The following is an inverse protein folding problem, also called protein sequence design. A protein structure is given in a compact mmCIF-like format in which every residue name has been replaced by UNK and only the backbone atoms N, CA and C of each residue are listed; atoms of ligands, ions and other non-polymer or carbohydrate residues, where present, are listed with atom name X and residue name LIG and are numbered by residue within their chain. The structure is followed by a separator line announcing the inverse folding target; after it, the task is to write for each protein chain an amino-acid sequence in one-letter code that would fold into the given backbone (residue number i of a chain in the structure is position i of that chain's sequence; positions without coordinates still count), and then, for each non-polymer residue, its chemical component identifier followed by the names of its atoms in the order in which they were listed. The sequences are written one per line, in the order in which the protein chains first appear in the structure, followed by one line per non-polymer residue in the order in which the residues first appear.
data_IF_740044912883
#
_entry.id   IF_740044912883
#
_cell.length_a   1.000
_cell.length_b   1.000
_cell.length_c   1.000
_cell.angle_alpha   90.00
_cell.angle_beta   90.00
_cell.angle_gamma   90.00
#
_symmetry.space_group_name_H-M   'P 1'
#
loop_
_entity.id
_entity.type
_entity.pdbx_description
1 polymer ?
#
# COMPACT_ATOMS: atom_id res chain seq x y z
N UNK A 1 24.72 -0.43 17.03
CA UNK A 1 23.24 -0.48 16.61
C UNK A 1 22.35 -1.43 15.43
N UNK A 2 21.96 -2.17 16.26
CA UNK A 2 21.24 -3.66 15.93
C UNK A 2 20.88 -3.70 14.38
N UNK A 3 21.42 -4.19 13.48
CA UNK A 3 20.85 -3.85 11.97
C UNK A 3 19.31 -4.44 12.36
N UNK A 4 17.96 -3.80 11.57
CA UNK A 4 16.61 -4.07 11.82
C UNK A 4 16.57 -5.44 11.14
N UNK A 5 16.14 -6.59 11.13
CA UNK A 5 16.11 -7.37 9.48
C UNK A 5 15.15 -6.67 8.50
N UNK A 6 15.41 -6.99 7.54
CA UNK A 6 14.78 -6.57 6.62
C UNK A 6 13.05 -7.19 6.22
N UNK A 7 11.81 -6.54 6.34
CA UNK A 7 10.86 -7.13 5.79
C UNK A 7 10.29 -7.89 4.50
N UNK A 8 9.95 -9.10 4.57
CA UNK A 8 9.85 -9.62 3.73
C UNK A 8 8.30 -9.40 3.05
N UNK A 9 7.73 -9.05 1.79
CA UNK A 9 6.28 -9.58 1.01
C UNK A 9 6.84 -10.32 -0.04
N UNK A 10 6.12 -11.53 0.11
CA UNK A 10 6.18 -12.44 -0.77
C UNK A 10 4.25 -12.41 -1.58
N UNK A 11 4.58 -12.34 -3.13
CA UNK A 11 3.42 -12.33 -3.82
C UNK A 11 3.46 -13.26 -4.77
N UNK A 12 2.20 -14.32 -4.80
CA UNK A 12 1.58 -15.28 -5.61
C UNK A 12 1.89 -15.05 -6.91
N UNK A 13 2.40 -15.74 -7.92
CA UNK A 13 2.21 -15.67 -9.18
C UNK A 13 1.04 -16.72 -9.60
N UNK A 14 0.43 -16.06 -10.53
CA UNK A 14 -0.78 -16.87 -11.26
C UNK A 14 -0.49 -17.94 -12.36
N UNK A 15 -0.01 -16.68 -13.09
CA UNK A 15 0.84 -16.79 -14.47
C UNK A 15 2.46 -16.49 -14.60
N UNK A 16 2.94 -16.94 -15.27
CA UNK A 16 4.55 -16.35 -16.02
C UNK A 16 4.30 -14.95 -16.59
N UNK A 17 3.39 -14.64 -17.01
CA UNK A 17 3.05 -12.74 -17.55
C UNK A 17 3.99 -12.92 -19.10
N UNK A 18 3.84 -11.72 -19.46
CA UNK A 18 5.08 -11.64 -21.20
C UNK A 18 6.07 -10.72 -20.36
N UNK A 19 7.00 -10.54 -20.91
CA UNK A 19 8.17 -9.43 -20.50
C UNK A 19 7.59 -7.93 -20.00
N UNK A 20 6.95 -7.92 -21.12
CA UNK A 20 6.31 -6.09 -20.64
C UNK A 20 5.41 -6.20 -19.20
N UNK A 21 4.88 -7.04 -19.56
CA UNK A 21 3.72 -6.93 -18.14
C UNK A 21 3.94 -7.29 -16.81
N UNK A 22 5.45 -8.12 -16.80
CA UNK A 22 6.30 -8.48 -15.63
C UNK A 22 7.25 -6.90 -15.22
N UNK A 23 7.78 -6.02 -16.86
CA UNK A 23 8.56 -5.15 -16.67
C UNK A 23 7.69 -3.64 -15.70
N UNK A 24 6.48 -4.14 -16.38
CA UNK A 24 5.26 -2.91 -15.37
C UNK A 24 4.87 -3.50 -14.65
N UNK A 25 4.90 -4.53 -14.05
CA UNK A 25 4.75 -5.12 -12.62
C UNK A 25 5.99 -4.55 -11.49
N UNK A 26 6.90 -4.49 -12.10
CA UNK A 26 8.26 -4.83 -11.14
C UNK A 26 8.08 -2.90 -11.49
N UNK A 27 7.46 -1.64 -12.40
CA UNK A 27 7.99 -0.61 -12.45
C UNK A 27 6.79 -0.12 -10.84
N UNK A 28 5.58 -0.91 -11.32
CA UNK A 28 4.35 -0.35 -11.11
C UNK A 28 4.50 -0.76 -9.39
N UNK A 29 4.81 -1.57 -8.55
CA UNK A 29 5.31 -2.14 -7.45
C UNK A 29 6.18 -1.30 -6.67
N UNK A 30 7.68 -1.23 -7.58
CA UNK A 30 8.34 0.13 -6.94
C UNK A 30 7.43 1.31 -6.71
N UNK A 31 7.08 1.80 -7.41
CA UNK A 31 6.35 3.29 -7.39
C UNK A 31 5.39 3.45 -6.82
N UNK A 32 4.39 1.86 -6.27
CA UNK A 32 3.60 1.74 -4.67
C UNK A 32 4.22 1.87 -3.93
N UNK A 33 5.43 1.45 -3.53
CA UNK A 33 6.65 1.34 -2.81
C UNK A 33 7.00 2.76 -2.15
N UNK A 34 7.40 3.02 -3.04
CA UNK A 34 8.18 4.41 -2.85
C UNK A 34 7.49 5.78 -2.47
N UNK A 35 5.86 5.66 -2.99
CA UNK A 35 5.04 5.78 -2.38
C UNK A 35 4.53 6.27 -1.65
N UNK A 36 4.22 5.05 -1.01
CA UNK A 36 4.06 4.52 0.76
C UNK A 36 5.03 5.23 1.28
N UNK A 37 6.00 4.89 0.96
CA UNK A 37 7.93 5.45 2.25
C UNK A 37 7.84 6.73 2.40
N UNK A 38 7.44 7.44 0.96
CA UNK A 38 7.48 9.30 1.14
C UNK A 38 6.24 10.17 1.60
N UNK A 39 5.47 9.15 1.85
CA UNK A 39 4.07 9.37 2.29
C UNK A 39 4.39 9.31 3.97
N UNK A 40 5.02 8.62 4.10
CA UNK A 40 5.39 7.86 6.25
C UNK A 40 6.27 9.35 5.94
N UNK A 41 6.99 9.18 5.54
CA UNK A 41 8.62 10.43 5.75
C UNK A 41 8.33 11.73 6.03
N UNK A 42 7.00 12.21 4.87
CA UNK A 42 6.48 13.27 4.49
C UNK A 42 5.79 13.60 6.21
N UNK A 43 4.90 12.59 6.77
CA UNK A 43 3.87 13.11 7.89
C UNK A 43 4.91 12.68 8.98
N UNK A 44 5.69 12.21 8.92
CA UNK A 44 6.51 12.40 9.78
C UNK A 44 7.57 13.83 10.02
N UNK A 45 8.02 14.12 9.10
CA UNK A 45 8.80 15.47 9.32
C UNK A 45 7.17 16.49 9.29
N UNK A 46 6.17 16.33 8.77
CA UNK A 46 5.23 17.75 9.37
C UNK A 46 4.21 17.78 10.48
N UNK A 47 4.76 16.22 11.37
CA UNK A 47 4.03 16.02 12.62
C UNK A 47 5.55 16.68 13.69
N UNK A 48 7.05 16.30 12.81
CA UNK A 48 8.04 17.29 14.07
C UNK A 48 7.43 18.88 13.86
N UNK A 49 7.24 18.80 12.73
CA UNK A 49 7.59 20.62 12.71
C UNK A 49 6.39 21.70 13.54
N UNK A 50 5.56 20.53 13.11
CA UNK A 50 3.83 20.97 14.21
C UNK A 50 4.36 20.50 15.46
N UNK A 51 4.67 20.21 16.16
CA UNK A 51 4.73 20.07 17.58
C UNK A 51 6.00 20.82 18.01
N UNK A 52 7.13 21.45 17.16
CA UNK A 52 8.37 22.13 17.47
C UNK A 52 8.63 23.40 17.15
N UNK A 53 7.47 24.40 16.24
CA UNK A 53 7.47 25.23 15.55
C UNK A 53 6.18 25.88 16.03
N UNK A 54 6.23 26.80 16.98
CA UNK A 54 4.99 27.49 17.14
C UNK A 54 4.05 28.37 16.42
N UNK A 55 2.94 27.85 16.49
CA UNK A 55 1.93 27.88 15.33
C UNK A 55 1.84 29.75 14.85
N UNK A 56 2.77 30.07 14.69
CA UNK A 56 2.87 31.30 13.65
C UNK A 56 1.98 31.38 12.73
N UNK A 57 0.90 32.22 12.48
CA UNK A 57 0.05 32.24 11.42
C UNK A 57 0.43 32.29 10.08
N UNK A 58 1.37 32.03 9.83
CA UNK A 58 2.22 32.14 8.05
C UNK A 58 2.95 30.91 8.11
N UNK A 59 1.99 29.89 8.20
CA UNK A 59 2.00 28.56 7.67
C UNK A 59 2.04 28.54 6.36
N UNK A 60 3.14 29.18 5.36
CA UNK A 60 3.57 28.39 4.33
C UNK A 60 2.75 27.34 4.14
N UNK A 61 1.82 27.22 2.78
CA UNK A 61 1.13 25.78 2.81
C UNK A 61 2.02 25.01 2.91
N UNK A 62 1.76 23.93 2.95
CA UNK A 62 2.55 22.50 3.05
C UNK A 62 2.93 22.61 1.58
N UNK A 63 4.14 22.79 1.21
CA UNK A 63 4.01 22.94 -0.22
C UNK A 63 3.55 20.96 -1.04
N UNK A 64 2.41 21.37 -1.72
CA UNK A 64 1.62 20.20 -1.37
C UNK A 64 1.90 19.65 -3.02
N UNK A 65 2.46 20.06 -3.99
CA UNK A 65 3.41 19.90 -4.77
C UNK A 65 4.42 18.20 -4.07
N UNK A 66 3.59 17.31 -4.92
CA UNK A 66 3.65 16.05 -4.84
C UNK A 66 5.51 16.16 -6.42
N UNK A 67 5.74 17.03 -6.03
CA UNK A 67 6.98 17.14 -7.53
C UNK A 67 7.73 15.81 -7.03
N UNK A 68 7.76 15.05 -7.76
CA UNK A 68 8.64 13.48 -7.84
C UNK A 68 9.83 13.97 -6.69
N UNK A 69 9.52 13.53 -5.44
CA UNK A 69 11.11 13.05 -4.88
C UNK A 69 11.81 12.43 -5.77
N UNK A 70 12.88 12.68 -6.06
CA UNK A 70 13.68 11.62 -6.88
C UNK A 70 14.24 10.51 -6.34
N UNK A 71 14.09 9.44 -6.86
CA UNK A 71 14.62 7.68 -6.57
C UNK A 71 15.90 7.63 -5.71
N UNK A 72 16.59 8.70 -5.97
CA UNK A 72 17.97 8.69 -5.22
C UNK A 72 17.50 9.12 -3.90
N UNK A 73 16.58 9.51 -3.56
CA UNK A 73 16.22 10.22 -2.36
C UNK A 73 15.96 9.51 -1.03
N UNK A 74 15.91 7.85 -1.47
CA UNK A 74 15.50 6.87 -0.50
C UNK A 74 17.00 6.43 -0.50
N UNK A 75 17.22 6.24 1.59
CA UNK A 75 18.51 5.47 1.82
C UNK A 75 18.38 4.19 1.23
N UNK A 76 19.78 3.59 1.11
CA UNK A 76 20.35 2.58 0.42
C UNK A 76 19.06 1.35 0.96
N UNK A 77 19.76 1.28 2.59
CA UNK A 77 18.70 0.61 3.73
C UNK A 77 17.63 0.45 3.48
N UNK A 78 16.93 1.16 2.41
CA UNK A 78 14.95 1.49 2.52
C UNK A 78 14.70 0.81 1.09
N UNK A 79 15.60 0.68 0.34
CA UNK A 79 15.17 0.40 -1.08
C UNK A 79 14.49 -0.71 -1.09
N UNK A 80 13.58 -0.61 -2.23
CA UNK A 80 12.99 -2.27 -2.35
C UNK A 80 13.67 -2.79 -3.37
N UNK A 81 14.06 -4.11 -2.74
CA UNK A 81 15.25 -4.90 -2.70
C UNK A 81 14.15 -6.24 -3.66
N UNK A 82 14.43 -6.75 -4.93
CA UNK A 82 14.08 -7.64 -5.57
C UNK A 82 14.91 -8.78 -5.22
N UNK A 83 14.30 -9.92 -4.08
CA UNK A 83 15.34 -11.19 -3.51
C UNK A 83 15.44 -12.67 -4.39
N UNK A 84 13.92 -12.57 -4.98
CA UNK A 84 13.83 -14.13 -5.51
C UNK A 84 12.46 -13.88 -6.37
N UNK A 85 12.77 -14.37 -7.53
CA UNK A 85 11.30 -14.58 -8.52
C UNK A 85 11.67 -16.59 -8.63
N UNK A 86 10.66 -17.14 -8.83
CA UNK A 86 10.19 -17.82 -8.63
C UNK A 86 9.33 -18.59 -10.03
N UNK A 87 9.46 -18.59 -11.31
CA UNK A 87 8.59 -18.29 -12.37
C UNK A 87 8.24 -19.80 -12.44
N UNK A 88 7.61 -20.40 -11.94
CA UNK A 88 6.98 -21.87 -11.89
C UNK A 88 5.36 -22.33 -11.66
N UNK A 89 4.75 -23.23 -12.03
CA UNK A 89 3.33 -23.18 -11.95
C UNK A 89 2.99 -24.40 -10.22
N UNK A 90 3.01 -23.59 -8.89
CA UNK A 90 2.43 -22.20 -8.40
C UNK A 90 3.74 -21.51 -8.11
N UNK A 91 3.90 -20.21 -8.59
CA UNK A 91 5.03 -19.49 -8.46
C UNK A 91 4.95 -18.36 -7.73
N UNK A 92 6.13 -17.53 -7.16
CA UNK A 92 6.10 -16.04 -6.24
C UNK A 92 7.23 -15.36 -6.86
N UNK A 93 7.15 -14.12 -6.45
CA UNK A 93 7.88 -12.58 -6.40
C UNK A 93 8.17 -12.51 -4.87
N UNK A 94 9.33 -11.98 -4.22
CA UNK A 94 10.01 -12.27 -3.10
C UNK A 94 10.38 -10.72 -3.20
N UNK A 95 9.92 -10.05 -2.00
CA UNK A 95 10.48 -8.53 -1.75
C UNK A 95 10.97 -7.84 -0.68
N UNK A 96 12.15 -7.24 -0.63
CA UNK A 96 12.57 -7.03 0.85
C UNK A 96 12.71 -5.43 0.40
N UNK A 97 12.43 -4.94 1.81
CA UNK A 97 12.64 -3.57 2.09
C UNK A 97 11.78 -3.02 3.59
N UNK A 98 10.84 -1.59 3.66
CA UNK A 98 11.23 -1.31 4.68
C UNK A 98 9.28 -1.74 5.50
N UNK A 99 9.16 -1.86 6.50
CA UNK A 99 7.99 -2.62 7.11
C UNK A 99 6.83 -1.90 6.69
N UNK A 100 6.82 -0.39 6.80
CA UNK A 100 5.10 0.09 6.26
C UNK A 100 4.69 -0.04 5.30
N UNK A 101 5.51 1.09 4.04
CA UNK A 101 5.33 0.57 3.14
C UNK A 101 5.03 -1.40 2.34
N UNK A 102 5.87 -1.79 3.00
CA UNK A 102 5.36 -3.70 2.43
C UNK A 102 4.06 -3.76 2.86
N UNK A 103 3.88 -3.19 4.09
CA UNK A 103 2.74 -3.82 5.04
C UNK A 103 1.40 -3.40 4.29
N UNK A 104 1.33 -1.95 4.09
CA UNK A 104 0.66 -1.37 3.32
C UNK A 104 0.08 -1.70 1.95
N UNK A 105 1.13 -2.36 1.10
CA UNK A 105 0.86 -3.25 -0.24
C UNK A 105 0.40 -4.21 0.22
N UNK A 106 0.38 -5.52 1.11
CA UNK A 106 0.05 -6.35 1.66
C UNK A 106 -1.52 -6.10 1.96
N UNK A 107 -1.94 -5.23 2.78
CA UNK A 107 -3.54 -5.08 3.55
C UNK A 107 -3.94 -4.80 2.00
N UNK A 108 -3.55 -3.75 1.26
CA UNK A 108 -4.18 -3.49 -0.35
C UNK A 108 -4.36 -4.74 -0.86
N UNK A 109 -3.51 -5.37 -1.25
CA UNK A 109 -3.72 -6.48 -2.06
C UNK A 109 -4.50 -7.75 -1.70
N UNK A 110 -4.75 -8.00 -0.18
CA UNK A 110 -4.92 -8.89 0.58
C UNK A 110 -6.46 -8.38 0.21
N UNK A 111 -7.03 -7.28 0.73
CA UNK A 111 -7.92 -6.69 0.42
C UNK A 111 -8.62 -6.60 -0.98
N UNK A 112 -8.44 -6.42 -2.30
CA UNK A 112 -8.28 -6.65 -2.75
C UNK A 112 -8.47 -7.97 -3.44
N UNK A 113 -7.93 -9.05 -3.58
CA UNK A 113 -8.11 -10.11 -3.32
C UNK A 113 -9.51 -10.71 -2.87
N UNK A 114 -9.98 -10.09 -1.43
CA UNK A 114 -11.18 -10.74 -0.93
C UNK A 114 -11.92 -10.19 -1.57
N UNK A 115 -12.01 -9.23 -2.23
CA UNK A 115 -13.23 -7.91 -2.98
C UNK A 115 -13.65 -9.09 -4.27
N UNK A 116 -12.47 -9.29 -4.88
CA UNK A 116 -12.55 -9.92 -6.45
C UNK A 116 -13.16 -11.40 -6.09
N UNK A 117 -12.63 -11.94 -4.93
CA UNK A 117 -13.02 -13.58 -5.11
C UNK A 117 -14.90 -13.22 -4.22
N UNK A 118 -15.32 -12.22 -3.46
CA UNK A 118 -16.95 -11.65 -3.38
C UNK A 118 -17.47 -11.55 -4.65
N UNK A 119 -17.13 -11.03 -5.35
CA UNK A 119 -17.46 -10.68 -6.42
C UNK A 119 -17.73 -11.93 -7.81
N UNK A 120 -16.58 -12.75 -7.23
CA UNK A 120 -17.14 -14.12 -8.14
C UNK A 120 -18.24 -14.87 -7.38
N UNK A 121 -18.20 -14.63 -6.28
CA UNK A 121 -19.51 -15.41 -5.09
C UNK A 121 -20.51 -15.05 -5.28
N UNK A 122 -20.59 -13.62 -5.40
CA UNK A 122 -21.65 -12.46 -6.03
C UNK A 122 -22.53 -13.33 -6.94
N UNK A 123 -21.69 -13.67 -8.35
CA UNK A 123 -21.93 -13.96 -9.55
C UNK A 123 -22.73 -15.52 -9.66
N UNK A 124 -22.53 -16.34 -8.66
CA UNK A 124 -23.04 -17.42 -8.67
C UNK A 124 -24.06 -17.86 -8.28
N UNK A 125 -25.48 -17.15 -6.68
CA UNK A 125 -26.35 -17.46 -6.77
C UNK A 125 -27.66 -16.04 -6.30
N UNK A 126 -26.58 -15.03 -6.13
CA UNK A 126 -27.89 -13.85 -4.95
C UNK A 126 -27.56 -12.60 -5.73
N UNK A 127 -27.97 -12.39 -6.77
CA UNK A 127 -28.62 -11.27 -7.36
C UNK A 127 -29.71 -10.46 -6.73
N UNK A 128 -30.98 -10.95 -5.75
CA UNK A 128 -31.69 -9.83 -5.44
C UNK A 128 -32.09 -9.99 -3.93
N UNK A 129 -30.89 -10.74 -2.95
CA UNK A 129 -31.20 -10.80 -1.71
C UNK A 129 -30.23 -9.42 -0.99
N UNK A 130 -28.93 -9.25 -1.70
CA UNK A 130 -27.45 -9.14 -1.10
C UNK A 130 -27.57 -7.04 -1.45
N UNK A 131 -28.61 -6.61 -2.13
CA UNK A 131 -29.03 -4.73 -2.31
C UNK A 131 -28.61 -4.05 -0.71
N UNK A 132 -29.42 -5.04 -0.17
CA UNK A 132 -30.15 -4.21 1.29
C UNK A 132 -29.22 -4.45 2.29
N UNK A 133 -28.34 -5.89 2.05
CA UNK A 133 -27.10 -6.12 3.21
C UNK A 133 -25.98 -5.51 2.62
N UNK A 134 -25.39 -5.04 1.54
CA UNK A 134 -23.84 -4.42 1.24
C UNK A 134 -23.87 -3.28 1.40
N UNK A 135 -24.80 -2.52 1.68
CA UNK A 135 -24.98 -1.09 2.28
C UNK A 135 -24.47 -0.80 3.97
N UNK A 136 -25.12 -1.43 4.86
CA UNK A 136 -24.27 -2.36 5.72
C UNK A 136 -23.23 -2.45 5.89
N UNK A 137 -22.75 -3.15 5.32
CA UNK A 137 -21.74 -3.94 5.69
C UNK A 137 -20.23 -2.97 4.52
N UNK A 138 -20.51 -2.78 3.92
CA UNK A 138 -19.29 -1.67 3.22
C UNK A 138 -19.26 -0.50 4.13
N UNK A 139 -19.93 0.30 4.78
CA UNK A 139 -19.60 1.01 5.66
C UNK A 139 -18.94 0.63 6.94
N UNK A 140 -18.78 -1.00 7.83
CA UNK A 140 -18.52 -1.56 8.64
C UNK A 140 -17.08 -2.14 8.01
N UNK A 141 -16.85 -2.70 6.60
CA UNK A 141 -15.63 -2.78 6.02
C UNK A 141 -14.24 -1.56 5.90
N UNK A 142 -14.97 -0.02 5.57
CA UNK A 142 -14.40 0.68 5.95
C UNK A 142 -13.98 1.27 7.07
N UNK A 143 -14.15 0.68 8.18
CA UNK A 143 -14.11 1.14 9.79
C UNK A 143 -13.43 0.11 10.06
N UNK A 144 -13.21 -0.58 9.81
CA UNK A 144 -12.47 -1.94 10.38
C UNK A 144 -10.78 -2.77 9.92
N UNK A 145 -10.28 -1.93 9.24
CA UNK A 145 -8.67 -1.92 8.66
C UNK A 145 -7.69 -0.83 8.32
N UNK A 146 -8.31 -0.31 8.77
CA UNK A 146 -7.63 1.16 9.01
C UNK A 146 -6.86 2.02 10.82
N UNK A 147 -5.94 0.85 10.95
CA UNK A 147 -5.25 1.56 11.85
C UNK A 147 -3.71 2.45 11.57
N UNK A 148 -3.11 1.86 10.87
CA UNK A 148 -1.89 2.66 9.83
C UNK A 148 -2.41 4.16 9.55
N UNK A 149 -3.52 4.05 8.80
CA UNK A 149 -3.64 5.21 7.65
C UNK A 149 -4.96 5.84 8.78
N UNK A 150 -4.99 5.32 9.64
CA UNK A 150 -6.02 5.71 10.68
C UNK A 150 -5.49 6.70 11.59
N UNK A 151 -4.22 6.55 11.85
CA UNK A 151 -3.33 7.54 12.96
C UNK A 151 -2.83 8.00 12.10
N UNK A 152 -2.51 8.14 10.81
CA UNK A 152 -2.15 9.10 9.38
C UNK A 152 -2.62 10.35 9.53
N UNK A 153 -4.44 9.83 9.18
CA UNK A 153 -5.25 10.41 8.94
C UNK A 153 -6.10 11.35 10.77
N UNK A 154 -5.50 10.90 11.47
CA UNK A 154 -5.69 11.91 12.56
C UNK A 154 -4.45 12.58 13.00
N UNK A 155 -3.30 12.34 12.75
CA UNK A 155 -2.63 13.35 12.96
C UNK A 155 -2.39 14.60 11.95
N UNK A 156 -2.96 13.99 10.46
CA UNK A 156 -3.36 15.21 9.58
C UNK A 156 -4.69 16.47 10.09
N UNK A 157 -5.62 15.34 10.56
CA UNK A 157 -6.60 16.09 11.00
C UNK A 157 -6.28 17.09 12.87
N UNK A 158 -5.00 16.67 13.32
CA UNK A 158 -5.28 17.30 14.40
C UNK A 158 -3.67 18.49 13.85
N UNK A 159 -3.20 18.47 12.42
CA UNK A 159 -2.52 19.82 12.01
C UNK A 159 -3.77 20.46 10.98
N UNK A 160 -5.32 20.50 11.22
CA UNK A 160 -6.20 21.10 10.52
C UNK A 160 -6.13 21.29 9.34
N UNK A 161 -6.00 20.28 8.77
CA UNK A 161 -6.36 19.76 7.55
C UNK A 161 -7.94 19.15 7.38
N UNK A 162 -8.29 19.54 6.08
CA UNK A 162 -9.52 19.59 6.28
C UNK A 162 -10.04 17.87 5.53
N UNK A 163 -10.61 17.05 5.67
CA UNK A 163 -10.96 15.75 5.33
C UNK A 163 -11.38 15.75 3.99
N UNK A 164 -11.26 16.87 3.21
CA UNK A 164 -11.19 17.18 1.66
C UNK A 164 -9.84 17.26 0.86
N UNK A 165 -9.15 17.71 1.92
CA UNK A 165 -7.90 17.62 1.92
C UNK A 165 -6.79 16.66 2.08
N UNK A 166 -7.40 15.98 2.98
CA UNK A 166 -7.03 15.14 3.67
C UNK A 166 -7.09 13.81 2.35
N UNK A 167 -8.60 13.43 2.06
CA UNK A 167 -8.89 12.69 1.14
C UNK A 167 -7.59 12.84 -0.29
N UNK A 168 -7.83 13.99 -0.88
CA UNK A 168 -6.93 14.36 -2.06
C UNK A 168 -5.48 13.91 -2.26
N UNK A 169 -5.15 14.15 -1.26
CA UNK A 169 -3.60 14.17 -0.68
C UNK A 169 -3.23 12.66 -0.54
N UNK A 170 -3.87 11.55 0.19
CA UNK A 170 -3.82 10.51 0.38
C UNK A 170 -4.22 9.62 -1.05
N UNK A 171 -5.11 10.14 -1.62
CA UNK A 171 -5.40 9.44 -3.18
C UNK A 171 -4.34 10.00 -4.05
N UNK A 172 -3.54 10.87 -3.94
CA UNK A 172 -2.67 11.39 -5.06
C UNK A 172 -1.30 10.73 -4.68
N UNK A 173 -1.16 10.60 -3.18
CA UNK A 173 0.00 9.93 -2.79
C UNK A 173 0.35 8.37 -2.98
N UNK A 174 -0.68 7.98 -2.25
CA UNK A 174 -0.20 6.53 -2.12
C UNK A 174 -1.69 5.70 -3.05
N UNK A 175 -3.19 6.57 -3.35
CA UNK A 175 -3.86 6.06 -3.63
C UNK A 175 -3.68 5.40 -5.50
N UNK A 176 -3.58 6.22 -6.03
CA UNK A 176 -3.14 6.05 -7.42
C UNK A 176 -1.87 5.20 -7.71
N UNK A 177 -0.98 5.11 -6.99
CA UNK A 177 0.08 3.87 -6.72
C UNK A 177 -0.20 2.64 -6.83
N UNK A 178 -1.08 2.32 -5.69
CA UNK A 178 -1.53 1.59 -5.39
C UNK A 178 -2.48 0.75 -6.51
N UNK A 179 -3.54 1.84 -6.79
CA UNK A 179 -4.49 1.36 -7.85
C UNK A 179 -3.63 0.91 -8.94
N UNK A 180 -2.77 1.26 -9.58
CA UNK A 180 -2.00 0.89 -10.80
C UNK A 180 -1.42 -0.52 -10.46
N UNK A 181 -0.92 -0.86 -9.11
CA UNK A 181 -0.54 -2.20 -9.01
C UNK A 181 -1.47 -3.51 -8.75
N UNK A 182 -2.56 -2.79 -7.92
CA UNK A 182 -3.77 -3.61 -8.30
C UNK A 182 -4.84 -4.04 -9.84
N UNK A 183 -4.21 -3.39 -10.64
CA UNK A 183 -4.51 -3.59 -12.34
C UNK A 183 -3.96 -5.22 -12.27
N UNK A 184 -2.40 -5.18 -11.79
CA UNK A 184 -1.99 -6.55 -12.36
C UNK A 184 -2.94 -7.80 -11.49
N UNK A 185 -3.31 -7.76 -10.42
CA UNK A 185 -4.65 -8.73 -9.79
C UNK A 185 -5.30 -9.13 -10.66
N UNK A 186 -6.11 -7.45 -10.74
CA UNK A 186 -7.27 -7.87 -11.65
C UNK A 186 -6.84 -8.53 -12.59
N UNK A 187 -5.83 -8.54 -13.56
CA UNK A 187 -5.16 -9.27 -15.15
C UNK A 187 -5.09 -10.92 -14.76
N UNK A 188 -4.97 -11.16 -13.57
CA UNK A 188 -5.03 -12.65 -13.07
C UNK A 188 -2.79 -12.77 -13.13
N UNK A 189 -2.17 -11.90 -13.11
CA UNK A 189 -0.62 -11.70 -13.02
C UNK A 189 -0.23 -12.09 -11.51
N UNK A 190 -1.02 -11.74 -10.59
CA UNK A 190 -0.32 -11.83 -9.33
C UNK A 190 -1.82 -12.14 -8.77
N UNK A 191 -1.52 -13.01 -7.40
CA UNK A 191 -2.58 -13.54 -6.41
C UNK A 191 -2.76 -13.14 -5.00
N UNK A 192 -2.70 -13.61 -4.12
CA UNK A 192 -2.68 -13.58 -2.64
C UNK A 192 -0.89 -13.15 -2.20
N UNK A 193 -1.17 -12.07 -1.33
CA UNK A 193 0.19 -11.67 -0.94
C UNK A 193 0.53 -12.20 0.78
N UNK A 194 1.55 -12.77 1.11
CA UNK A 194 2.27 -13.48 2.32
C UNK A 194 3.26 -12.50 2.81
N UNK A 195 3.06 -11.79 4.14
CA UNK A 195 4.22 -11.38 5.16
C UNK A 195 4.64 -12.67 5.60
N UNK A 196 6.32 -13.08 5.52
CA UNK A 196 6.66 -13.77 6.07
C UNK A 196 7.58 -13.40 7.33
N UNK A 197 6.93 -13.05 8.61
CA UNK A 197 7.92 -12.67 9.75
C UNK A 197 8.13 -14.18 10.19
N UNK A 198 9.45 -14.60 10.03
CA UNK A 198 9.81 -15.29 10.69
C UNK A 198 9.78 -16.06 12.24
N UNK A 199 8.69 -16.92 12.32
CA UNK A 199 8.32 -17.90 12.77
C UNK A 199 7.82 -19.52 11.85
N UNK A 200 8.62 -19.90 10.39
CA UNK A 200 8.26 -20.79 9.92
C UNK A 200 9.86 -21.03 9.98
N UNK A 201 10.42 -21.21 10.71
CA UNK A 201 11.70 -23.07 10.27
C UNK A 201 10.75 -23.59 10.59
N UNK A 202 10.72 -24.24 8.85
CA UNK A 202 10.44 -25.61 8.70
C UNK A 202 11.51 -26.28 9.29
N UNK A 203 11.68 -27.57 9.70
CA UNK A 203 12.13 -28.23 10.80
C UNK A 203 13.20 -29.03 9.31
#
# INVERSE_FOLDING_TARGET
MSAKEPFRLRIAAHRAGGVDEIVRFLSDINAAYEACYFFEVRLTRWQRRYIFEAPSHTWLEPNLSVNATEPSSILPEFQLELTKVSINSPGFWEFLGALNPLQQMREYLKDRHERLKDKDYRNLSEKERLQLENELLRAQVIKAKHDVLRDRVSLLREMDMSDQQIAELVWRSVGVPLAKLGRHQDAGLIGKPLIENEESEIG
#
